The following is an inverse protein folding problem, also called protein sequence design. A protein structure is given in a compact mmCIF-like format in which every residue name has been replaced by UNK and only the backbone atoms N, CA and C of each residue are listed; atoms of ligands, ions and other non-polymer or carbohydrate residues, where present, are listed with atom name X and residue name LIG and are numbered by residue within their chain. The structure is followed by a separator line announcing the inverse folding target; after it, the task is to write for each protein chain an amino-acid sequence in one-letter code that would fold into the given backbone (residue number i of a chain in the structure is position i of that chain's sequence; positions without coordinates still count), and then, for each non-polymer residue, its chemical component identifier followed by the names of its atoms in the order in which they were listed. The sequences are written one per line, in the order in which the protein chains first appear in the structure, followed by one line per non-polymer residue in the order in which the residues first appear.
data_IF_595819574666
#
_entry.id   IF_595819574666
#
_cell.length_a   1.000
_cell.length_b   1.000
_cell.length_c   1.000
_cell.angle_alpha   90.00
_cell.angle_beta   90.00
_cell.angle_gamma   90.00
#
_symmetry.space_group_name_H-M   'P 1'
#
loop_
_entity.id
_entity.type
_entity.pdbx_description
1 polymer ?
#
# COMPACT_ATOMS: atom_id res chain seq x y z
N UNK A 1 -5.76 20.01 -0.58
CA UNK A 1 -7.27 20.98 -0.84
C UNK A 1 -8.47 19.71 -1.01
N UNK A 2 -9.38 19.72 0.27
CA UNK A 2 -10.76 19.61 0.04
C UNK A 2 -11.91 20.35 -0.80
N UNK A 3 -11.99 19.43 -1.93
CA UNK A 3 -13.15 20.56 -2.85
C UNK A 3 -14.36 20.76 -2.28
N UNK A 4 -15.08 19.78 -1.37
CA UNK A 4 -16.09 19.59 -0.78
C UNK A 4 -16.14 19.19 0.94
N UNK A 5 -17.04 19.25 1.50
CA UNK A 5 -17.28 18.65 2.47
C UNK A 5 -17.26 17.30 2.30
N UNK A 6 -16.21 16.39 3.46
CA UNK A 6 -16.70 14.59 3.21
C UNK A 6 -16.93 14.23 4.59
N UNK A 7 -18.01 14.06 4.95
CA UNK A 7 -18.49 13.46 6.13
C UNK A 7 -18.26 12.16 6.37
N UNK A 8 -16.97 11.14 5.95
CA UNK A 8 -16.62 10.16 5.97
C UNK A 8 -15.46 10.71 6.45
N UNK A 9 -14.54 11.72 6.27
CA UNK A 9 -12.92 11.91 6.71
C UNK A 9 -13.26 13.42 8.07
N UNK A 10 -14.56 13.43 7.81
CA UNK A 10 -14.93 14.56 9.05
C UNK A 10 -14.77 15.95 9.39
N UNK A 11 -14.33 16.38 7.58
CA UNK A 11 -13.87 18.09 7.38
C UNK A 11 -14.25 18.87 6.33
N UNK A 12 -14.46 19.41 7.08
CA UNK A 12 -15.17 20.76 5.68
C UNK A 12 -14.47 21.11 4.64
N UNK A 13 -15.01 21.52 3.73
CA UNK A 13 -13.87 22.06 2.48
C UNK A 13 -12.72 22.96 2.93
N UNK A 14 -11.98 23.09 2.52
CA UNK A 14 -10.68 24.00 2.94
C UNK A 14 -9.43 23.27 2.40
N UNK A 15 -8.35 23.88 3.06
CA UNK A 15 -7.14 23.83 2.96
C UNK A 15 -6.40 23.00 4.09
N UNK A 16 -5.91 21.84 3.99
CA UNK A 16 -4.59 21.65 5.50
C UNK A 16 -3.28 20.91 5.14
N UNK A 17 -2.58 21.21 5.91
CA UNK A 17 -1.16 20.71 5.95
C UNK A 17 -1.62 19.14 5.98
N UNK A 18 -1.30 18.26 4.90
CA UNK A 18 -1.18 16.73 4.73
C UNK A 18 0.28 16.52 4.65
N UNK A 19 0.44 15.27 5.66
CA UNK A 19 1.56 14.63 5.69
C UNK A 19 1.65 13.12 5.23
N UNK A 20 2.40 13.04 4.17
CA UNK A 20 2.37 11.65 3.23
C UNK A 20 3.30 10.85 4.07
N UNK A 21 3.15 9.39 4.74
CA UNK A 21 3.96 8.60 4.78
C UNK A 21 4.67 7.54 4.27
N UNK A 22 5.19 7.00 3.43
CA UNK A 22 5.04 5.37 2.93
C UNK A 22 6.20 4.53 3.15
N UNK A 23 5.33 3.59 4.14
CA UNK A 23 6.63 2.84 5.03
C UNK A 23 5.61 1.25 4.71
N UNK A 24 6.60 0.06 5.73
CA UNK A 24 5.91 -0.94 5.47
C UNK A 24 6.74 -1.44 7.23
N UNK A 25 6.33 -2.77 6.76
CA UNK A 25 7.06 -3.90 8.04
C UNK A 25 8.52 -3.75 8.00
N UNK A 26 8.95 -3.08 7.33
CA UNK A 26 10.67 -3.17 7.08
C UNK A 26 11.62 -4.39 7.28
N UNK A 27 12.39 -4.94 7.49
CA UNK A 27 13.00 -6.13 7.61
C UNK A 27 11.75 -7.16 8.05
N UNK A 28 11.13 -6.65 9.73
CA UNK A 28 10.83 -7.69 9.82
C UNK A 28 9.51 -8.64 8.77
N UNK A 29 8.72 -7.69 8.01
CA UNK A 29 7.89 -8.58 7.28
C UNK A 29 8.67 -9.21 5.99
N UNK A 30 9.57 -8.35 5.68
CA UNK A 30 10.91 -9.20 4.55
C UNK A 30 11.16 -10.38 4.82
N UNK A 31 11.82 -10.63 6.38
CA UNK A 31 12.53 -11.84 6.99
C UNK A 31 11.16 -12.96 7.14
N UNK A 32 9.91 -12.74 7.37
CA UNK A 32 8.65 -12.99 7.07
C UNK A 32 8.26 -13.83 5.46
N UNK A 33 8.37 -12.90 4.73
CA UNK A 33 7.84 -13.29 3.70
C UNK A 33 9.05 -14.30 2.60
N UNK A 34 10.33 -14.05 3.11
CA UNK A 34 11.62 -14.64 2.90
C UNK A 34 11.55 -16.39 3.18
N UNK A 35 10.91 -16.47 4.19
CA UNK A 35 10.87 -17.82 5.22
C UNK A 35 9.87 -18.40 4.18
N UNK A 36 8.70 -17.95 4.53
CA UNK A 36 8.16 -18.48 3.81
C UNK A 36 8.04 -19.01 2.56
N UNK A 37 8.90 -18.21 1.58
CA UNK A 37 8.61 -18.46 0.00
C UNK A 37 9.17 -19.59 -0.06
N UNK A 38 10.32 -19.67 0.82
CA UNK A 38 11.47 -21.04 0.83
C UNK A 38 10.68 -22.34 0.95
N UNK A 39 9.57 -22.15 2.17
CA UNK A 39 8.58 -23.59 2.33
C UNK A 39 7.53 -23.35 1.61
N UNK A 40 6.86 -22.46 1.22
CA UNK A 40 5.79 -23.01 -0.22
C UNK A 40 6.84 -23.21 -1.30
N UNK A 41 7.98 -23.35 -1.67
CA UNK A 41 8.73 -23.56 -2.96
C UNK A 41 9.00 -25.25 -2.69
N UNK A 42 9.30 -25.44 -1.13
CA UNK A 42 9.27 -26.74 -0.94
C UNK A 42 7.91 -27.91 -0.90
N UNK A 43 7.42 -27.28 -0.19
CA UNK A 43 5.16 -27.58 0.10
C UNK A 43 5.08 -27.96 -1.68
N UNK A 44 5.04 -26.83 -3.02
CA UNK A 44 4.61 -27.18 -3.94
C UNK A 44 5.36 -26.99 -4.90
N UNK A 45 5.88 -27.95 -5.26
CA UNK A 45 7.61 -28.32 -6.50
C UNK A 45 6.63 -27.74 -7.93
N UNK A 46 7.30 -26.45 -8.01
CA UNK A 46 6.43 -26.17 -9.47
C UNK A 46 8.06 -26.15 -10.35
N UNK A 47 7.95 -26.32 -11.76
CA UNK A 47 9.05 -26.01 -12.56
C UNK A 47 9.89 -24.64 -12.58
N UNK A 48 10.84 -24.32 -12.81
CA UNK A 48 11.51 -23.48 -12.25
C UNK A 48 11.51 -21.99 -12.23
N UNK A 49 10.59 -22.17 -13.81
CA UNK A 49 10.01 -20.51 -14.45
C UNK A 49 8.65 -20.71 -13.56
N UNK A 50 8.24 -20.71 -12.80
CA UNK A 50 7.17 -20.55 -11.81
C UNK A 50 7.23 -20.71 -10.57
N UNK A 51 8.19 -21.07 -10.35
CA UNK A 51 8.56 -21.66 -8.62
C UNK A 51 8.28 -20.11 -7.95
N UNK A 52 8.12 -18.83 -8.47
CA UNK A 52 7.65 -18.01 -7.71
C UNK A 52 6.39 -17.40 -7.60
N UNK A 53 5.63 -18.56 -7.84
CA UNK A 53 4.03 -18.73 -7.70
C UNK A 53 4.35 -20.07 -6.71
N UNK A 54 4.41 -20.32 -6.17
CA UNK A 54 4.56 -21.33 -5.14
C UNK A 54 3.62 -20.65 -4.21
N UNK A 55 3.04 -21.89 -3.42
CA UNK A 55 1.54 -21.17 -3.01
C UNK A 55 1.68 -22.17 -1.16
N UNK A 56 1.16 -21.55 -0.91
CA UNK A 56 0.60 -22.47 0.86
C UNK A 56 -0.67 -22.26 0.95
N UNK A 57 -1.40 -24.07 1.39
CA UNK A 57 -2.77 -24.11 1.45
C UNK A 57 -2.79 -23.55 2.28
N UNK A 58 -3.94 -22.20 3.24
CA UNK A 58 -4.51 -21.81 4.11
C UNK A 58 -5.58 -22.93 5.45
N UNK A 59 -5.38 -24.56 4.94
CA UNK A 59 -6.33 -25.32 5.63
C UNK A 59 -5.16 -25.97 6.03
N UNK A 60 -3.60 -25.66 5.89
CA UNK A 60 -2.70 -26.52 6.25
C UNK A 60 -2.48 -25.86 7.67
N UNK A 61 -1.41 -26.61 8.64
CA UNK A 61 -0.77 -25.45 9.92
C UNK A 61 -0.05 -24.36 9.27
N UNK A 62 1.42 -24.58 8.40
CA UNK A 62 2.26 -23.76 7.46
C UNK A 62 0.86 -22.70 6.75
N UNK A 63 0.44 -22.68 6.07
CA UNK A 63 -0.51 -22.16 5.82
C UNK A 63 -1.28 -20.91 6.63
N UNK A 64 -1.75 -21.42 7.76
CA UNK A 64 -2.42 -20.46 9.04
C UNK A 64 -1.80 -19.74 9.60
N UNK A 65 -0.39 -20.78 9.65
CA UNK A 65 1.11 -20.17 10.50
C UNK A 65 1.44 -18.42 9.73
N UNK A 66 1.55 -19.07 8.09
CA UNK A 66 1.89 -17.70 7.55
C UNK A 66 0.64 -16.78 7.46
N UNK A 67 0.03 -17.05 7.39
CA UNK A 67 -1.35 -16.17 7.55
C UNK A 67 -1.23 -15.25 8.91
N UNK A 68 -1.05 -15.94 9.37
CA UNK A 68 -1.00 -14.95 10.95
C UNK A 68 0.56 -14.53 11.48
N UNK A 69 1.59 -14.76 10.85
CA UNK A 69 2.87 -14.06 10.96
C UNK A 69 2.36 -12.67 10.05
N UNK A 70 1.66 -12.97 8.60
CA UNK A 70 1.74 -12.01 7.53
C UNK A 70 0.78 -10.64 8.26
N UNK A 71 -0.39 -11.43 8.94
CA UNK A 71 -1.19 -10.51 9.45
C UNK A 71 -0.41 -9.14 10.63
N UNK A 72 0.44 -10.40 11.47
CA UNK A 72 1.32 -9.42 12.69
C UNK A 72 2.02 -8.12 11.67
N UNK A 73 3.05 -8.48 10.47
CA UNK A 73 3.94 -7.67 10.00
C UNK A 73 2.67 -6.60 9.74
N UNK A 74 1.40 -6.76 8.95
CA UNK A 74 0.45 -5.67 8.65
C UNK A 74 0.17 -4.51 9.90
N UNK A 75 0.17 -5.15 11.07
CA UNK A 75 -0.68 -4.85 11.98
C UNK A 75 1.02 -3.67 12.66
N UNK A 76 2.00 -4.59 12.61
CA UNK A 76 3.53 -3.70 13.02
C UNK A 76 3.67 -2.79 12.00
N UNK A 77 3.24 -2.47 10.76
CA UNK A 77 3.53 -1.47 9.80
C UNK A 77 2.40 -0.47 10.08
N UNK A 78 1.22 -0.96 10.43
CA UNK A 78 0.16 0.29 10.73
C UNK A 78 0.42 0.90 11.90
N UNK A 79 0.92 0.28 13.25
CA UNK A 79 1.59 0.88 14.14
C UNK A 79 2.75 1.84 14.14
N UNK A 80 3.99 1.42 13.10
CA UNK A 80 5.15 1.85 12.82
C UNK A 80 4.30 3.32 12.11
N UNK A 81 3.16 3.77 11.31
CA UNK A 81 2.83 4.43 10.66
C UNK A 81 2.18 5.32 11.30
N UNK A 82 1.55 5.18 12.69
CA UNK A 82 1.04 5.90 13.97
C UNK A 82 2.03 6.82 14.51
N UNK A 83 2.84 6.15 15.02
CA UNK A 83 4.34 6.59 15.64
C UNK A 83 4.80 7.66 14.77
N UNK A 84 4.87 7.45 13.62
CA UNK A 84 5.97 8.18 12.70
C UNK A 84 4.92 9.60 12.79
N UNK A 85 3.64 9.22 12.90
CA UNK A 85 2.78 10.39 12.51
C UNK A 85 2.42 11.11 13.43
N UNK A 86 2.13 10.26 14.67
CA UNK A 86 2.60 10.77 15.68
C UNK A 86 3.28 11.94 16.27
N UNK A 87 4.27 11.54 15.90
CA UNK A 87 6.20 12.29 16.25
C UNK A 87 6.13 13.32 15.49
N UNK A 88 5.80 13.33 13.93
CA UNK A 88 5.74 14.36 13.08
C UNK A 88 4.40 15.89 13.49
N UNK A 89 3.70 15.44 13.70
CA UNK A 89 2.65 16.24 14.33
C UNK A 89 2.86 17.02 15.25
N UNK A 90 3.35 16.27 16.36
CA UNK A 90 4.28 17.24 17.41
C UNK A 90 5.12 18.10 17.20
N UNK A 91 6.08 17.44 16.07
CA UNK A 91 7.35 17.93 15.71
C UNK A 91 6.68 19.50 15.25
N UNK A 92 5.58 19.40 14.47
CA UNK A 92 5.41 20.75 13.56
C UNK A 92 4.56 21.55 14.39
N UNK A 93 4.06 21.29 15.90
CA UNK A 93 3.25 21.98 16.08
C UNK A 93 1.05 21.61 16.14
N UNK A 94 1.56 20.89 14.91
CA UNK A 94 0.14 20.47 14.60
C UNK A 94 -0.84 19.75 15.38
N UNK A 95 -2.11 19.20 14.99
CA UNK A 95 -3.55 18.85 15.45
C UNK A 95 -3.84 18.31 14.14
N UNK A 96 -3.73 16.49 14.54
CA UNK A 96 -4.42 15.63 13.69
C UNK A 96 -6.29 15.96 13.66
N UNK A 97 -6.23 15.77 12.22
CA UNK A 97 -7.60 16.51 12.10
C UNK A 97 -8.20 14.90 11.43
N UNK A 98 -7.56 14.48 10.83
CA UNK A 98 -8.17 12.82 9.77
C UNK A 98 -6.74 12.06 10.12
N UNK A 99 -6.80 10.77 9.32
CA UNK A 99 -6.27 10.16 9.19
C UNK A 99 -6.72 8.86 8.28
N UNK A 100 -5.79 8.46 6.92
CA UNK A 100 -6.22 7.20 6.01
C UNK A 100 -4.89 6.67 5.99
N UNK A 101 -4.90 5.58 5.71
CA UNK A 101 -3.90 4.41 5.62
C UNK A 101 -4.46 3.19 4.60
N UNK A 102 -3.50 3.04 3.59
CA UNK A 102 -3.61 1.79 2.85
C UNK A 102 -2.70 0.82 2.71
N UNK A 103 -2.59 0.09 2.67
CA UNK A 103 -1.94 -0.97 2.62
C UNK A 103 -2.26 -1.51 1.11
N UNK A 104 -0.84 -1.68 -0.08
CA UNK A 104 -0.75 -1.81 -1.68
C UNK A 104 -0.01 -3.04 -1.59
N UNK A 105 0.76 -3.70 -0.72
CA UNK A 105 1.15 -5.13 -0.83
C UNK A 105 0.80 -6.14 0.43
N UNK A 106 -0.06 -6.68 0.01
CA UNK A 106 -1.08 -7.10 0.86
C UNK A 106 -1.64 -8.59 0.63
N UNK A 107 -2.94 -9.20 1.28
CA UNK A 107 -3.37 -10.24 1.09
C UNK A 107 -4.92 -9.78 1.94
N UNK A 108 -5.76 -10.21 1.35
CA UNK A 108 -7.37 -9.91 2.65
C UNK A 108 -8.02 -11.22 1.88
N UNK A 109 -8.63 -11.65 3.25
CA UNK A 109 -9.78 -12.74 2.50
C UNK A 109 -11.24 -11.52 2.37
N UNK A 110 -11.93 -11.83 0.87
CA UNK A 110 -12.73 -11.22 0.89
C UNK A 110 -13.97 -12.08 -0.05
N UNK A 111 -15.34 -11.52 0.01
CA UNK A 111 -16.24 -12.55 -0.51
C UNK A 111 -16.42 -11.76 -2.00
N UNK A 112 -16.19 -12.71 -3.21
CA UNK A 112 -16.87 -12.61 -4.33
C UNK A 112 -17.66 -13.48 -4.95
N UNK A 113 -18.65 -13.20 -5.84
CA UNK A 113 -19.40 -13.94 -6.38
C UNK A 113 -20.07 -15.11 -5.13
N UNK A 114 -20.24 -14.24 -3.96
CA UNK A 114 -20.68 -15.57 -2.78
C UNK A 114 -19.22 -16.13 -2.21
N UNK A 115 -17.86 -16.38 -2.82
CA UNK A 115 -17.16 -17.54 -2.50
C UNK A 115 -15.93 -16.78 -1.78
N UNK A 116 -15.52 -17.21 -0.38
CA UNK A 116 -14.39 -16.57 0.41
C UNK A 116 -12.98 -16.67 -0.43
N UNK A 117 -12.35 -15.98 -0.84
CA UNK A 117 -11.44 -15.54 -1.69
C UNK A 117 -10.15 -15.03 -1.17
N UNK A 118 -8.78 -15.84 -1.58
CA UNK A 118 -7.52 -14.40 -0.92
C UNK A 118 -7.26 -13.83 -1.95
N UNK A 119 -7.92 -12.56 -2.51
CA UNK A 119 -7.22 -11.13 -2.94
C UNK A 119 -5.64 -10.72 -2.52
N UNK A 120 -4.98 -10.71 -3.16
CA UNK A 120 -3.44 -10.65 -3.45
C UNK A 120 -3.38 -8.85 -4.05
N UNK A 121 -2.65 -8.33 -3.38
CA UNK A 121 -2.85 -6.91 -4.43
C UNK A 121 -1.08 -6.57 -3.80
N UNK A 122 -0.62 -6.34 -4.97
CA UNK A 122 0.59 -5.34 -4.83
C UNK A 122 0.62 -4.44 -6.11
N UNK A 123 0.68 -3.57 -5.53
CA UNK A 123 0.79 -1.94 -6.53
C UNK A 123 -0.61 -1.75 -6.75
N UNK A 124 -1.72 -2.14 -6.17
CA UNK A 124 -2.76 -2.01 -5.91
C UNK A 124 -3.37 -2.11 -4.45
N UNK A 125 -4.52 -1.03 -4.19
CA UNK A 125 -5.16 -1.32 -3.06
C UNK A 125 -6.62 -1.49 -3.09
N UNK A 126 -7.51 -2.13 -2.03
CA UNK A 126 -8.88 -1.81 -1.64
C UNK A 126 -9.38 -0.96 -2.40
N UNK A 127 -10.43 -0.92 -2.95
CA UNK A 127 -11.18 0.14 -3.83
C UNK A 127 -12.68 -0.17 -3.76
N UNK A 128 -12.84 -0.77 -2.45
CA UNK A 128 -14.45 -1.33 -2.45
C UNK A 128 -15.04 -0.08 -2.55
N UNK A 129 -16.75 -0.60 -2.50
CA UNK A 129 -17.63 1.08 -2.61
C UNK A 129 -17.39 2.12 -1.48
N UNK A 130 -17.26 3.14 -1.25
CA UNK A 130 -16.88 3.83 -0.39
C UNK A 130 -15.37 4.14 0.05
N UNK A 131 -14.63 2.98 0.21
CA UNK A 131 -13.35 2.83 0.52
C UNK A 131 -12.49 4.23 0.09
N UNK A 132 -12.02 4.68 1.30
CA UNK A 132 -11.00 5.62 1.00
C UNK A 132 -9.35 4.67 1.08
N UNK A 133 -9.12 5.49 -0.32
CA UNK A 133 -7.70 5.22 -0.99
C UNK A 133 -6.78 6.60 -1.03
N UNK A 134 -5.42 6.30 -0.84
CA UNK A 134 -4.34 7.43 -1.06
C UNK A 134 -3.43 7.05 -2.67
N UNK A 135 -3.57 7.83 -3.60
CA UNK A 135 -2.91 7.34 -4.84
C UNK A 135 -1.52 8.77 -4.88
N UNK A 136 -0.71 8.12 -4.16
CA UNK A 136 0.57 8.97 -4.17
C UNK A 136 1.11 9.33 -5.37
N UNK A 137 1.66 10.41 -5.72
CA UNK A 137 2.15 11.03 -7.23
C UNK A 137 3.84 10.89 -7.07
N UNK A 138 4.49 11.38 -8.18
CA UNK A 138 5.91 12.10 -7.67
C UNK A 138 5.90 13.30 -6.76
N UNK A 139 7.62 13.76 -6.07
CA UNK A 139 7.38 14.63 -5.67
C UNK A 139 7.28 16.31 -6.63
N UNK A 140 7.02 15.90 -7.84
CA UNK A 140 6.39 16.85 -8.72
C UNK A 140 4.95 16.81 -9.58
N UNK A 141 4.42 16.59 -8.57
CA UNK A 141 2.88 15.65 -9.02
C UNK A 141 2.29 15.52 -7.60
N UNK A 142 0.57 15.88 -8.03
CA UNK A 142 -0.25 16.21 -7.03
C UNK A 142 -0.69 14.82 -6.40
N UNK A 143 -0.70 14.15 -5.26
CA UNK A 143 -1.15 12.61 -4.94
C UNK A 143 -2.57 13.33 -4.81
N UNK A 144 -3.83 12.11 -4.57
CA UNK A 144 -5.18 12.71 -4.47
C UNK A 144 -5.46 11.38 -3.17
N UNK A 145 -6.49 11.62 -2.68
CA UNK A 145 -7.22 10.95 -1.86
C UNK A 145 -8.61 10.75 -2.52
N UNK A 146 -8.83 9.35 -2.87
CA UNK A 146 -9.81 8.97 -3.70
C UNK A 146 -10.93 8.05 -2.95
N UNK A 147 -12.02 7.51 -3.49
CA UNK A 147 -13.10 7.09 -3.27
C UNK A 147 -13.01 5.63 -3.93
N UNK A 148 -13.33 4.84 -3.33
CA UNK A 148 -13.15 3.33 -4.28
C UNK A 148 -14.90 3.39 -4.67
N UNK A 149 -14.92 2.51 -6.16
CA UNK A 149 -16.53 2.63 -6.52
C UNK A 149 -17.27 1.13 -6.20
N UNK A 150 -15.93 0.41 -6.11
CA UNK A 150 -16.55 -1.26 -5.72
C UNK A 150 -17.04 -1.46 -7.31
N UNK A 151 -15.71 -1.79 -7.49
CA UNK A 151 -16.02 -2.84 -9.19
C UNK A 151 -15.36 -3.98 -9.05
N UNK A 152 -16.33 -5.06 -9.43
CA UNK A 152 -16.47 -6.64 -9.03
C UNK A 152 -15.35 -6.85 -10.00
N UNK A 153 -15.08 -6.62 -11.42
CA UNK A 153 -14.38 -7.04 -12.43
C UNK A 153 -12.92 -6.66 -11.95
N UNK A 154 -12.74 -5.65 -11.15
CA UNK A 154 -11.34 -5.30 -10.53
C UNK A 154 -10.60 -5.93 -8.92
N UNK A 155 -11.42 -6.80 -8.61
CA UNK A 155 -11.52 -7.67 -7.66
C UNK A 155 -12.18 -6.39 -6.04
N UNK A 156 -12.68 -4.94 -6.73
CA UNK A 156 -12.64 -4.09 -5.83
C UNK A 156 -11.48 -3.21 -5.65
N UNK A 157 -10.77 -3.21 -7.02
CA UNK A 157 -9.02 -2.92 -6.11
C UNK A 157 -8.72 -1.66 -7.63
N UNK A 158 -8.28 -0.69 -6.53
CA UNK A 158 -7.30 0.19 -8.31
C UNK A 158 -5.77 0.35 -7.62
N UNK A 159 -5.65 0.71 -8.69
CA UNK A 159 -3.90 1.39 -8.73
C UNK A 159 -3.82 2.48 -7.93
N UNK A 160 -2.67 1.83 -7.15
CA UNK A 160 -2.19 2.81 -6.31
C UNK A 160 -1.09 3.82 -6.73
N UNK A 161 -0.97 4.07 -7.56
CA UNK A 161 -0.21 4.99 -8.86
C UNK A 161 -0.36 5.04 -10.11
N UNK A 162 0.72 5.57 -10.76
CA UNK A 162 0.87 6.08 -11.93
C UNK A 162 1.80 5.25 -12.74
N UNK A 163 2.39 4.28 -11.97
CA UNK A 163 3.26 3.62 -12.74
C UNK A 163 4.94 4.51 -12.73
N UNK A 164 5.42 3.73 -13.60
CA UNK A 164 7.22 4.79 -13.23
C UNK A 164 7.19 4.50 -15.32
N UNK A 165 7.57 5.24 -16.05
CA UNK A 165 8.12 5.23 -17.32
C UNK A 165 8.88 4.99 -17.43
N UNK A 166 10.08 5.18 -16.39
CA UNK A 166 11.48 3.97 -16.36
C UNK A 166 11.90 3.44 -15.24
N UNK A 167 12.63 2.37 -15.03
CA UNK A 167 12.89 1.24 -14.18
C UNK A 167 14.00 2.65 -13.15
N UNK A 168 14.33 2.41 -11.75
CA UNK A 168 15.06 2.83 -11.24
C UNK A 168 16.72 3.19 -11.70
N UNK A 169 17.15 2.33 -12.29
CA UNK A 169 18.27 2.34 -12.63
C UNK A 169 18.30 3.22 -13.99
N UNK A 170 17.25 3.12 -15.14
CA UNK A 170 17.31 3.59 -16.25
C UNK A 170 16.79 5.26 -15.59
N UNK A 171 15.62 5.53 -14.96
CA UNK A 171 15.79 6.71 -14.38
C UNK A 171 17.18 7.83 -13.40
N UNK A 172 18.11 6.45 -13.04
CA UNK A 172 19.24 7.47 -12.55
C UNK A 172 20.50 7.46 -13.66
N UNK A 173 20.19 7.19 -14.63
CA UNK A 173 21.08 7.61 -15.90
C UNK A 173 20.42 8.60 -16.80
N UNK A 174 19.31 8.46 -16.79
CA UNK A 174 18.63 9.45 -17.64
C UNK A 174 18.83 11.25 -16.63
N UNK A 175 18.56 11.30 -15.76
CA UNK A 175 18.35 12.16 -14.79
C UNK A 175 19.37 12.30 -13.54
N UNK A 176 19.54 13.69 -13.30
CA UNK A 176 20.65 14.41 -12.99
C UNK A 176 19.61 15.29 -11.46
N UNK A 177 20.41 15.32 -9.83
CA UNK A 177 20.17 16.47 -9.06
C UNK A 177 19.59 17.22 -9.67
N UNK A 178 20.34 17.76 -10.71
CA UNK A 178 19.86 18.98 -11.05
C UNK A 178 18.22 19.44 -11.73
N UNK A 179 18.33 18.57 -12.82
CA UNK A 179 17.01 18.11 -13.00
C UNK A 179 16.02 18.00 -12.85
N UNK A 180 16.06 17.12 -11.45
CA UNK A 180 14.88 17.37 -10.29
C UNK A 180 14.93 18.62 -9.54
N UNK A 181 15.85 19.37 -9.05
CA UNK A 181 15.89 20.59 -8.61
C UNK A 181 15.06 21.55 -9.58
N UNK A 182 15.29 21.71 -10.84
CA UNK A 182 14.62 22.58 -11.84
C UNK A 182 13.50 21.99 -11.98
N UNK A 183 12.86 21.03 -11.89
CA UNK A 183 11.54 20.42 -12.03
C UNK A 183 10.52 21.12 -10.69
N UNK A 184 11.43 21.20 -9.53
CA UNK A 184 10.77 21.24 -8.21
C UNK A 184 10.84 22.64 -7.86
N UNK A 185 11.42 23.99 -8.40
CA UNK A 185 11.34 24.98 -8.63
C UNK A 185 10.54 25.89 -9.43
N UNK A 186 9.91 25.07 -10.17
CA UNK A 186 9.08 25.39 -11.34
C UNK A 186 7.39 25.03 -10.82
N UNK A 187 7.23 24.63 -9.54
CA UNK A 187 5.91 24.41 -8.79
C UNK A 187 5.99 25.22 -7.54
#
# INVERSE_FOLDING_TARGET
ELLADDPQIGLPKGKYLGILSHSGSRGFGAEIAQYYVRVAAEQCPLPKEAQQFAWLDLSTHLGLEYWTAMNLAGDYASACHEDIHRRLIRAVGGRLRARIENHHNFAWKEIHDGKEVVVHRKGATPAGEGVLGIIPASMTDAGYIVRGKGNAESFDSASHGAGRAFSRNESRSRFTSSDIKKALKAK
#
